data_IF_601357100638
#
_entry.id   IF_601357100638
#
_cell.length_a   1.000
_cell.length_b   1.000
_cell.length_c   1.000
_cell.angle_alpha   90.00
_cell.angle_beta   90.00
_cell.angle_gamma   90.00
#
_symmetry.space_group_name_H-M   'P 1'
#
loop_
_entity.id
_entity.type
_entity.pdbx_description
1 polymer ?
#
# COMPACT_ATOMS: atom_id res chain seq x y z
N UNK A 1 -10.88 -17.15 17.83
CA UNK A 1 -10.70 -16.66 19.45
C UNK A 1 -11.61 -17.68 20.07
N UNK A 2 -12.67 -17.75 20.27
CA UNK A 2 -13.81 -18.56 21.00
C UNK A 2 -13.20 -20.20 20.86
N UNK A 3 -12.32 -20.69 19.61
CA UNK A 3 -12.66 -22.11 19.49
C UNK A 3 -11.02 -22.36 20.66
N UNK A 4 -10.28 -21.40 20.44
CA UNK A 4 -9.06 -21.34 21.66
C UNK A 4 -9.46 -21.68 22.68
N UNK A 5 -10.69 -21.22 23.34
CA UNK A 5 -10.95 -21.27 25.09
C UNK A 5 -12.37 -22.33 25.48
N UNK A 6 -12.71 -22.97 24.08
CA UNK A 6 -14.32 -23.81 24.35
C UNK A 6 -13.56 -25.18 24.10
N UNK A 7 -14.43 -25.90 25.11
CA UNK A 7 -14.16 -27.18 25.05
C UNK A 7 -14.90 -28.22 24.24
N UNK A 8 -16.33 -26.95 23.60
CA UNK A 8 -16.97 -27.35 22.17
C UNK A 8 -16.65 -26.67 21.34
N UNK A 9 -17.04 -27.66 19.97
CA UNK A 9 -16.61 -26.88 18.51
C UNK A 9 -17.64 -26.01 17.79
N UNK A 10 -17.13 -24.50 18.14
CA UNK A 10 -17.55 -23.70 17.90
C UNK A 10 -18.47 -23.45 16.59
N UNK A 11 -18.13 -24.44 15.74
CA UNK A 11 -19.10 -24.44 14.28
C UNK A 11 -20.44 -25.12 14.28
N UNK A 12 -20.24 -25.76 15.31
CA UNK A 12 -21.99 -26.12 15.75
C UNK A 12 -22.52 -25.36 16.40
N UNK A 13 -22.22 -24.32 17.15
CA UNK A 13 -23.15 -22.98 17.69
C UNK A 13 -23.54 -22.20 16.88
N UNK A 14 -24.52 -21.50 17.72
CA UNK A 14 -25.31 -19.89 17.16
C UNK A 14 -23.89 -18.48 17.36
N UNK A 15 -24.13 -17.77 16.41
CA UNK A 15 -23.01 -16.50 17.07
C UNK A 15 -23.64 -16.13 18.26
N UNK A 16 -24.88 -15.97 18.32
CA UNK A 16 -25.24 -15.26 19.79
C UNK A 16 -24.66 -15.93 20.44
N UNK A 17 -24.94 -17.39 20.66
CA UNK A 17 -24.37 -18.52 21.84
C UNK A 17 -22.66 -18.68 21.99
N UNK A 18 -21.90 -18.05 20.87
CA UNK A 18 -21.16 -17.66 20.75
C UNK A 18 -20.35 -16.29 21.70
N UNK A 19 -20.98 -15.43 21.68
CA UNK A 19 -20.86 -14.26 22.33
C UNK A 19 -21.44 -13.91 23.70
N UNK A 20 -22.22 -15.15 24.27
CA UNK A 20 -23.25 -15.16 25.35
C UNK A 20 -22.36 -14.79 26.93
N UNK A 21 -20.83 -14.95 26.78
CA UNK A 21 -19.96 -14.47 28.12
C UNK A 21 -19.09 -13.26 27.49
N UNK A 22 -19.03 -12.34 26.37
CA UNK A 22 -18.55 -11.19 25.90
C UNK A 22 -19.35 -10.36 26.68
N UNK A 23 -18.50 -9.13 27.42
CA UNK A 23 -19.41 -8.19 28.21
C UNK A 23 -19.78 -7.05 26.86
N UNK A 24 -21.06 -6.54 27.12
CA UNK A 24 -22.07 -5.77 26.29
C UNK A 24 -23.70 -5.94 26.28
N UNK A 25 -24.38 -5.09 26.03
CA UNK A 25 -25.50 -4.67 26.01
C UNK A 25 -26.42 -5.70 24.37
N UNK A 26 -25.43 -4.94 23.65
CA UNK A 26 -25.59 -5.40 21.91
C UNK A 26 -24.75 -6.24 21.56
N UNK A 27 -25.00 -6.70 20.38
CA UNK A 27 -23.65 -7.69 19.55
C UNK A 27 -22.62 -6.96 19.11
N UNK A 28 -22.96 -5.44 19.11
CA UNK A 28 -21.96 -4.88 18.26
C UNK A 28 -20.94 -4.15 19.51
N UNK A 29 -21.72 -4.02 20.82
CA UNK A 29 -20.90 -3.43 21.87
C UNK A 29 -20.12 -5.31 22.23
N UNK A 30 -20.38 -5.85 21.99
CA UNK A 30 -19.74 -7.59 22.48
C UNK A 30 -18.70 -7.77 21.23
N UNK A 31 -18.82 -7.65 20.15
CA UNK A 31 -17.87 -7.60 19.30
C UNK A 31 -16.84 -6.22 19.23
N UNK A 32 -16.75 -5.27 19.64
CA UNK A 32 -15.81 -4.17 20.22
C UNK A 32 -14.77 -4.32 21.08
N UNK A 33 -15.84 -4.84 22.37
CA UNK A 33 -15.00 -5.71 23.77
C UNK A 33 -14.17 -6.80 23.49
N UNK A 34 -14.51 -8.07 22.23
CA UNK A 34 -13.76 -8.95 22.24
C UNK A 34 -12.70 -8.69 21.31
N UNK A 35 -12.58 -7.67 20.08
CA UNK A 35 -11.91 -7.47 19.42
C UNK A 35 -10.50 -6.56 20.00
N UNK A 36 -11.14 -5.66 20.78
CA UNK A 36 -10.04 -4.74 21.64
C UNK A 36 -9.35 -5.55 22.41
N UNK A 37 -9.97 -6.14 23.13
CA UNK A 37 -8.97 -7.39 24.16
C UNK A 37 -8.06 -8.09 23.74
N UNK A 38 -8.42 -8.85 22.15
CA UNK A 38 -7.84 -9.40 21.54
C UNK A 38 -6.04 -8.71 21.08
N UNK A 39 -6.58 -7.34 20.66
CA UNK A 39 -5.28 -6.67 19.90
C UNK A 39 -4.98 -6.11 21.41
N UNK A 40 -5.39 -5.78 22.09
CA UNK A 40 -5.01 -5.24 23.26
C UNK A 40 -3.45 -6.32 24.16
N UNK A 41 -3.91 -7.13 23.76
CA UNK A 41 -3.36 -8.46 24.50
C UNK A 41 -2.32 -9.44 23.53
N UNK A 42 -2.39 -8.92 22.26
CA UNK A 42 -1.72 -9.78 21.23
C UNK A 42 -2.00 -10.80 20.66
N UNK A 43 -3.59 -11.29 20.95
CA UNK A 43 -3.70 -12.37 20.34
C UNK A 43 -4.65 -12.29 18.74
N UNK A 44 -3.85 -11.86 18.18
CA UNK A 44 -3.54 -11.65 16.64
C UNK A 44 -4.19 -13.08 15.74
N UNK A 45 -3.86 -14.07 16.46
CA UNK A 45 -4.40 -15.33 15.17
C UNK A 45 -6.01 -15.71 15.21
N UNK A 46 -6.88 -14.97 15.55
CA UNK A 46 -7.88 -14.55 14.98
C UNK A 46 -7.75 -13.77 14.13
N UNK A 47 -7.32 -12.50 13.47
CA UNK A 47 -6.99 -11.70 12.76
C UNK A 47 -6.23 -11.71 10.88
N UNK A 48 -6.11 -13.41 11.19
CA UNK A 48 -5.19 -14.13 10.34
C UNK A 48 -6.06 -14.56 9.64
N UNK A 49 -7.23 -15.08 9.68
CA UNK A 49 -8.65 -15.52 8.98
C UNK A 49 -9.29 -14.21 8.14
N UNK A 50 -9.45 -13.21 8.50
CA UNK A 50 -9.88 -12.01 7.58
C UNK A 50 -9.42 -11.54 6.66
N UNK A 51 -9.53 -12.20 5.12
CA UNK A 51 -8.94 -12.05 3.83
C UNK A 51 -9.64 -10.49 3.36
N UNK A 52 -8.60 -9.93 2.86
CA UNK A 52 -8.93 -9.14 1.99
C UNK A 52 -8.26 -9.00 0.46
N UNK A 53 -8.66 -8.42 -0.59
CA UNK A 53 -7.87 -8.30 -1.97
C UNK A 53 -8.26 -6.91 -1.99
N UNK A 54 -6.91 -6.31 -2.42
CA UNK A 54 -7.01 -4.72 -3.16
C UNK A 54 -6.66 -5.23 -4.95
N UNK A 55 -7.23 -4.30 -5.37
CA UNK A 55 -6.95 -3.64 -6.67
C UNK A 55 -6.04 -2.73 -6.57
N UNK A 56 -4.96 -2.41 -7.01
CA UNK A 56 -4.09 -1.27 -7.02
C UNK A 56 -3.86 -0.68 -8.08
N UNK A 57 -4.11 1.12 -8.72
CA UNK A 57 -3.73 1.01 -10.06
C UNK A 57 -3.02 2.22 -9.56
N UNK A 58 -1.93 2.55 -10.41
CA UNK A 58 -1.09 3.71 -10.78
C UNK A 58 0.17 3.62 -9.93
N UNK A 59 0.24 2.94 -9.15
CA UNK A 59 1.90 3.07 -8.31
C UNK A 59 2.94 3.20 -9.18
N UNK A 60 4.00 3.34 -8.43
CA UNK A 60 5.78 3.36 -9.27
C UNK A 60 5.71 1.95 -9.17
N UNK A 61 7.04 1.96 -10.15
CA UNK A 61 7.78 0.89 -9.72
C UNK A 61 8.54 0.78 -8.47
N UNK A 62 8.96 1.31 -8.42
CA UNK A 62 9.46 1.87 -6.95
C UNK A 62 9.00 1.75 -5.59
N UNK A 63 7.21 1.85 -5.84
CA UNK A 63 6.74 1.77 -4.57
C UNK A 63 6.55 -0.10 -4.62
N UNK A 64 6.18 -0.36 -5.78
CA UNK A 64 5.56 -2.13 -5.79
C UNK A 64 7.45 -2.58 -5.67
N UNK A 65 8.77 -1.83 -5.60
CA UNK A 65 9.52 -2.76 -4.80
C UNK A 65 9.66 -2.84 -3.49
N UNK A 66 8.79 -2.04 -2.70
CA UNK A 66 9.15 -1.52 -1.46
C UNK A 66 7.86 -2.98 -0.87
N UNK A 67 6.83 -2.95 -1.47
CA UNK A 67 5.04 -3.09 -1.06
C UNK A 67 5.57 -4.69 -1.34
N UNK A 68 6.06 -5.16 -2.28
CA UNK A 68 6.35 -6.68 -2.57
C UNK A 68 7.46 -7.26 -1.67
N UNK A 69 8.17 -6.70 -0.58
CA UNK A 69 9.26 -7.19 0.33
C UNK A 69 8.31 -7.53 1.31
N UNK A 70 6.67 -7.45 1.62
CA UNK A 70 6.02 -8.12 2.48
C UNK A 70 5.66 -9.36 2.21
N UNK A 71 6.47 -10.61 2.32
CA UNK A 71 6.12 -12.18 2.31
C UNK A 71 4.94 -12.63 2.19
N UNK A 72 4.34 -12.29 3.36
CA UNK A 72 2.90 -12.90 3.57
C UNK A 72 1.82 -12.03 3.15
N UNK A 73 2.04 -11.23 2.16
CA UNK A 73 1.13 -10.77 1.21
C UNK A 73 1.24 -11.20 -0.25
N UNK A 74 -0.24 -11.62 -1.06
CA UNK A 74 -0.51 -12.24 -1.95
C UNK A 74 -0.50 -10.98 -3.22
N UNK A 75 0.70 -11.07 -4.36
CA UNK A 75 0.90 -9.83 -5.33
C UNK A 75 0.27 -10.89 -6.79
N UNK A 76 -0.06 -10.36 -7.52
CA UNK A 76 -0.28 -10.18 -9.36
C UNK A 76 0.02 -9.10 -9.49
N UNK A 77 1.00 -8.90 -10.31
CA UNK A 77 0.99 -7.45 -11.02
C UNK A 77 1.17 -7.45 -12.34
N UNK A 78 0.88 -5.92 -13.05
CA UNK A 78 1.38 -6.04 -14.59
C UNK A 78 2.29 -6.34 -14.82
N UNK A 79 2.35 -7.03 -16.00
CA UNK A 79 3.85 -7.23 -16.78
C UNK A 79 3.90 -6.56 -17.59
N UNK A 80 5.10 -5.92 -17.46
CA UNK A 80 5.04 -5.26 -19.41
C UNK A 80 6.34 -6.44 -20.27
N UNK A 81 6.01 -7.42 -19.95
CA UNK A 81 6.33 -8.76 -21.35
C UNK A 81 4.80 -8.46 -22.05
N UNK A 82 3.59 -8.63 -21.49
CA UNK A 82 3.01 -8.90 -22.20
C UNK A 82 2.04 -7.55 -22.76
N UNK A 83 1.84 -6.69 -21.65
CA UNK A 83 1.38 -4.85 -22.07
C UNK A 83 2.96 -4.07 -22.10
N UNK A 84 2.58 -3.62 -23.82
CA UNK A 84 3.50 -2.87 -24.10
C UNK A 84 3.20 -1.79 -24.47
N UNK A 85 4.16 -0.65 -24.07
CA UNK A 85 3.68 0.57 -24.23
C UNK A 85 4.35 1.49 -25.10
N UNK A 86 3.42 0.77 -26.48
CA UNK A 86 3.54 1.15 -27.77
C UNK A 86 3.00 2.11 -28.16
N UNK A 87 2.17 2.79 -27.47
CA UNK A 87 0.84 3.45 -28.48
C UNK A 87 0.68 4.88 -27.22
N UNK A 88 1.89 4.58 -26.47
CA UNK A 88 1.72 6.11 -25.49
C UNK A 88 2.54 7.04 -26.07
N UNK A 89 1.73 8.10 -26.02
CA UNK A 89 2.39 9.70 -26.39
C UNK A 89 3.30 10.07 -26.05
N UNK A 90 4.61 10.50 -26.05
CA UNK A 90 5.62 11.12 -25.18
C UNK A 90 5.48 12.49 -24.50
N UNK A 91 4.41 13.29 -25.10
CA UNK A 91 3.66 14.43 -24.30
C UNK A 91 3.00 14.71 -23.38
N UNK A 92 2.03 13.35 -23.57
CA UNK A 92 1.06 12.41 -22.24
C UNK A 92 2.14 12.11 -21.03
N UNK A 93 3.39 11.16 -21.72
CA UNK A 93 4.32 10.86 -20.08
C UNK A 93 4.34 12.09 -19.49
N UNK A 94 4.88 13.50 -20.36
CA UNK A 94 5.46 14.58 -19.78
C UNK A 94 4.21 15.29 -18.90
N UNK A 95 3.21 14.78 -19.22
CA UNK A 95 1.82 15.19 -18.24
C UNK A 95 1.46 14.29 -16.73
N UNK A 96 2.99 13.20 -17.39
CA UNK A 96 2.61 12.24 -15.83
C UNK A 96 1.29 10.55 -15.93
N UNK A 97 1.18 10.66 -17.38
CA UNK A 97 0.27 9.83 -17.30
C UNK A 97 0.66 8.48 -17.22
N UNK A 98 1.90 8.29 -17.47
CA UNK A 98 2.91 6.76 -17.60
C UNK A 98 3.82 6.93 -16.52
N UNK A 99 3.70 7.63 -15.79
CA UNK A 99 4.85 7.91 -14.72
C UNK A 99 4.49 8.51 -13.11
N UNK A 100 4.44 8.15 -12.37
CA UNK A 100 4.64 8.52 -10.85
C UNK A 100 5.59 9.96 -10.68
N UNK A 101 5.17 10.87 -11.14
CA UNK A 101 5.87 12.22 -10.39
C UNK A 101 6.03 12.23 -8.95
N UNK A 102 7.26 12.63 -8.55
CA UNK A 102 7.85 12.69 -7.02
C UNK A 102 7.21 14.32 -6.90
N UNK A 103 6.26 14.35 -5.67
CA UNK A 103 6.28 15.73 -5.27
C UNK A 103 7.45 17.03 -5.01
N UNK A 104 8.59 16.29 -4.81
CA UNK A 104 9.56 16.60 -4.65
C UNK A 104 10.19 17.40 -6.33
N UNK A 105 9.41 16.91 -7.19
CA UNK A 105 10.09 17.64 -8.72
C UNK A 105 8.87 18.75 -8.99
N UNK A 106 7.61 19.06 -8.35
CA UNK A 106 6.62 20.01 -8.62
C UNK A 106 6.85 20.51 -7.14
N UNK A 107 7.02 20.55 -5.89
CA UNK A 107 6.22 21.48 -4.90
C UNK A 107 7.70 21.87 -4.05
N UNK A 108 7.46 23.04 -4.09
CA UNK A 108 8.80 24.04 -3.34
C UNK A 108 9.05 23.46 -2.12
N UNK A 109 8.11 23.48 -1.34
CA UNK A 109 7.66 22.82 0.46
C UNK A 109 7.68 21.86 0.94
N UNK A 110 7.99 20.89 -0.30
CA UNK A 110 8.62 18.99 0.22
C UNK A 110 9.90 18.88 0.20
N UNK A 111 9.75 18.45 1.81
CA UNK A 111 10.97 18.19 2.19
C UNK A 111 11.19 16.87 2.53
N UNK A 112 11.61 16.03 2.25
CA UNK A 112 12.05 14.84 2.01
C UNK A 112 12.88 14.35 3.22
N UNK A 113 13.01 13.02 3.66
CA UNK A 113 13.42 12.60 5.14
C UNK A 113 14.85 13.04 5.40
N UNK A 114 15.80 13.34 4.10
CA UNK A 114 17.10 13.60 4.65
C UNK A 114 17.30 14.74 4.37
N UNK A 115 16.66 15.54 4.00
CA UNK A 115 16.43 17.19 3.51
C UNK A 115 16.14 17.95 4.50
N UNK A 116 17.18 19.20 4.90
CA UNK A 116 16.98 20.12 5.93
C UNK A 116 15.75 20.99 5.18
N UNK A 117 14.87 21.25 6.35
CA UNK A 117 14.01 22.46 6.58
C UNK A 117 14.24 23.63 6.21
N UNK A 118 13.75 23.81 4.41
CA UNK A 118 13.59 24.68 3.59
C UNK A 118 12.63 24.76 2.57
N UNK A 119 12.33 25.92 2.39
CA UNK A 119 11.55 25.82 0.77
C UNK A 119 12.83 25.99 -0.32
N UNK A 120 12.49 25.00 -1.22
CA UNK A 120 13.98 25.50 -2.61
C UNK A 120 13.04 26.79 -3.60
N UNK A 121 14.16 27.30 -4.23
CA UNK A 121 12.98 28.77 -4.83
C UNK A 121 12.42 27.99 -5.96
N UNK A 122 11.48 29.08 -6.73
CA UNK A 122 10.67 28.39 -7.77
C UNK A 122 11.47 28.19 -8.88
N UNK A 123 12.57 28.84 -9.35
CA UNK A 123 13.59 28.42 -10.51
C UNK A 123 14.38 27.18 -10.50
N UNK A 124 14.47 26.70 -9.08
CA UNK A 124 15.09 25.33 -9.16
C UNK A 124 14.19 24.62 -8.99
N UNK A 125 12.88 24.27 -8.24
CA UNK A 125 11.56 23.21 -8.79
C UNK A 125 11.38 23.84 -10.03
N UNK A 126 11.25 24.67 -11.10
CA UNK A 126 10.66 24.14 -12.42
C UNK A 126 12.23 23.51 -13.02
N UNK A 127 13.16 23.73 -13.23
CA UNK A 127 14.31 23.04 -13.13
C UNK A 127 14.17 21.49 -13.09
N UNK A 128 13.75 21.25 -11.98
CA UNK A 128 13.71 19.70 -11.35
C UNK A 128 12.48 19.24 -12.16
N UNK A 129 11.56 19.63 -12.47
CA UNK A 129 10.12 19.21 -13.12
C UNK A 129 10.61 19.14 -14.36
N UNK A 130 11.24 20.12 -15.09
CA UNK A 130 11.64 20.22 -16.38
C UNK A 130 12.27 18.84 -16.93
N UNK A 131 13.96 18.94 -16.10
CA UNK A 131 14.26 17.97 -15.98
C UNK A 131 14.04 16.23 -15.76
N UNK A 132 13.34 16.25 -14.96
CA UNK A 132 12.51 14.63 -15.00
C UNK A 132 11.61 14.29 -15.67
N UNK A 133 10.53 15.59 -16.08
CA UNK A 133 9.07 15.22 -17.28
C UNK A 133 10.06 14.69 -18.84
N UNK A 134 11.39 15.53 -18.74
CA UNK A 134 11.97 15.23 -20.09
C UNK A 134 12.93 14.36 -20.06
N UNK A 135 13.27 13.81 -19.07
CA UNK A 135 14.17 12.72 -18.96
C UNK A 135 13.20 11.17 -19.19
N UNK A 136 11.79 11.03 -18.33
CA UNK A 136 11.16 10.05 -18.37
C UNK A 136 10.83 10.28 -20.03
N UNK A 137 10.14 10.97 -20.21
CA UNK A 137 9.50 11.06 -21.94
C UNK A 137 10.44 10.90 -23.02
N UNK A 138 11.91 11.18 -22.87
CA UNK A 138 13.24 9.97 -23.70
C UNK A 138 13.18 9.08 -23.44
N UNK A 139 12.94 8.50 -22.20
CA UNK A 139 12.82 7.00 -21.87
C UNK A 139 11.94 6.10 -22.31
N UNK A 140 10.46 6.66 -22.69
CA UNK A 140 9.98 6.40 -23.70
C UNK A 140 10.00 5.94 -24.81
N UNK A 141 10.40 7.50 -25.65
CA UNK A 141 10.77 7.76 -26.58
C UNK A 141 11.85 6.50 -27.51
N UNK A 142 12.91 6.60 -26.43
CA UNK A 142 14.03 5.20 -26.64
C UNK A 142 13.44 3.89 -26.44
N UNK A 143 12.60 3.37 -25.46
CA UNK A 143 11.62 2.28 -25.70
C UNK A 143 10.92 1.61 -26.56
N UNK A 144 10.35 3.05 -27.14
CA UNK A 144 9.60 2.72 -28.34
C UNK A 144 10.44 2.67 -29.52
N UNK A 145 11.34 3.48 -29.84
CA UNK A 145 12.71 2.99 -30.77
C UNK A 145 12.79 1.39 -30.44
N UNK A 146 13.32 0.98 -29.68
CA UNK A 146 13.54 -0.32 -29.71
C UNK A 146 12.85 -1.41 -30.00
N UNK A 147 11.41 -1.37 -29.53
CA UNK A 147 10.43 -2.03 -30.55
C UNK A 147 10.29 -2.15 -31.34
N UNK A 148 10.42 -0.56 -32.36
CA UNK A 148 10.38 -0.47 -33.52
C UNK A 148 11.94 -1.28 -34.58
N UNK A 149 12.96 -1.57 -33.61
CA UNK A 149 14.14 -2.09 -33.85
C UNK A 149 13.97 -3.53 -33.45
N UNK A 150 12.87 -3.68 -33.45
CA UNK A 150 12.74 -5.54 -32.84
C UNK A 150 13.20 -6.21 -31.95
N UNK A 151 13.36 -5.39 -31.29
CA UNK A 151 14.05 -5.48 -29.38
C UNK A 151 12.48 -6.02 -28.80
N UNK A 152 12.52 -7.85 -28.05
CA UNK A 152 11.10 -7.70 -27.51
C UNK A 152 11.19 -7.04 -26.25
N UNK A 153 9.89 -6.57 -26.25
CA UNK A 153 9.56 -5.86 -24.61
C UNK A 153 9.95 -6.41 -23.27
N UNK A 154 10.07 -7.29 -23.04
CA UNK A 154 10.93 -8.12 -22.11
C UNK A 154 12.30 -7.17 -21.96
N UNK A 155 12.85 -7.22 -22.91
CA UNK A 155 14.50 -6.87 -23.03
C UNK A 155 14.22 -4.83 -23.21
N UNK A 156 13.17 -4.14 -23.68
CA UNK A 156 13.21 -3.10 -24.39
C UNK A 156 12.91 -1.99 -22.95
N UNK A 157 11.92 -2.60 -21.94
CA UNK A 157 11.48 -1.98 -20.80
C UNK A 157 12.37 -1.86 -19.65
N UNK A 158 14.03 -2.41 -19.80
CA UNK A 158 15.23 -1.84 -19.68
C UNK A 158 15.72 -0.44 -19.56
N UNK A 159 15.30 0.34 -20.56
CA UNK A 159 15.12 1.73 -20.22
C UNK A 159 14.33 2.52 -19.85
N UNK A 160 12.72 1.83 -19.53
CA UNK A 160 12.25 2.54 -18.70
C UNK A 160 12.79 2.77 -17.15
N UNK A 161 12.02 3.99 -16.65
CA UNK A 161 12.46 4.78 -15.20
C UNK A 161 11.60 3.83 -14.65
N UNK A 162 12.30 3.61 -12.94
CA UNK A 162 11.24 2.99 -11.69
C UNK A 162 10.00 3.73 -11.15
N UNK A 163 9.89 5.28 -12.15
CA UNK A 163 8.90 5.62 -11.69
C UNK A 163 7.55 5.48 -12.76
N UNK A 164 8.10 4.30 -13.55
CA UNK A 164 6.79 4.02 -14.35
C UNK A 164 5.92 3.27 -13.33
N UNK A 165 4.46 3.72 -13.79
CA UNK A 165 3.27 3.24 -13.53
C UNK A 165 3.19 1.62 -13.61
N UNK A 166 2.39 1.18 -12.23
CA UNK A 166 1.95 -0.63 -12.47
C UNK A 166 0.52 -0.45 -11.85
N UNK A 167 -0.32 -1.37 -12.42
CA UNK A 167 -1.44 -1.86 -11.44
C UNK A 167 -1.10 -3.21 -10.88
N UNK A 168 -1.52 -3.58 -9.89
CA UNK A 168 -1.20 -4.85 -8.93
C UNK A 168 -3.01 -5.68 -8.40
N UNK A 169 -2.78 -6.36 -8.06
CA UNK A 169 -3.95 -7.00 -7.09
C UNK A 169 -2.77 -7.61 -6.16
N UNK A 170 -3.33 -7.21 -4.92
CA UNK A 170 -2.88 -8.02 -4.21
C UNK A 170 -3.73 -8.38 -2.47
N UNK A 171 -3.57 -9.74 -2.34
CA UNK A 171 -4.47 -10.03 -1.14
C UNK A 171 -3.18 -10.33 0.13
N UNK A 172 -4.13 -9.87 1.43
CA UNK A 172 -3.64 -10.07 2.53
C UNK A 172 -4.81 -10.13 4.01
N UNK A 173 -3.89 -11.24 4.85
CA UNK A 173 -5.11 -10.75 5.97
C UNK A 173 -4.92 -9.73 6.81
N UNK A 174 -5.99 -9.37 7.50
CA UNK A 174 -6.41 -8.06 8.87
C UNK A 174 -5.20 -8.17 9.78
N UNK A 175 -4.14 -9.54 10.32
CA UNK A 175 -2.95 -9.21 10.76
C UNK A 175 -1.96 -8.56 9.74
N UNK A 176 -1.78 -8.97 8.76
CA UNK A 176 -0.57 -8.88 7.55
C UNK A 176 -0.87 -7.60 7.58
N UNK A 177 -2.02 -6.66 7.19
CA UNK A 177 -2.52 -5.52 6.79
C UNK A 177 -1.94 -4.29 7.86
N UNK A 178 -2.00 -4.26 9.47
CA UNK A 178 -1.52 -3.95 10.59
C UNK A 178 0.33 -3.90 10.41
N UNK A 179 0.69 -5.23 10.02
CA UNK A 179 1.88 -5.49 9.88
C UNK A 179 2.77 -4.32 8.98
N UNK A 180 2.04 -4.32 7.76
CA UNK A 180 2.19 -3.45 7.01
C UNK A 180 2.15 -1.99 7.23
N UNK A 181 0.65 -1.70 8.12
CA UNK A 181 0.67 -0.28 8.14
C UNK A 181 1.84 0.21 9.45
N UNK A 182 2.02 -0.83 10.17
CA UNK A 182 3.15 -0.61 11.09
C UNK A 182 4.50 0.27 10.30
N UNK A 183 4.78 -0.59 9.74
CA UNK A 183 6.33 -0.42 8.81
C UNK A 183 6.00 0.84 7.58
N UNK A 184 4.72 0.99 6.94
CA UNK A 184 4.63 1.84 5.50
C UNK A 184 4.06 3.31 5.79
N UNK A 185 2.92 3.38 7.12
CA UNK A 185 1.84 4.15 7.30
C UNK A 185 3.21 5.08 8.39
N UNK A 186 4.34 4.84 8.78
CA UNK A 186 4.86 5.36 9.74
C UNK A 186 5.67 6.93 8.99
N UNK A 187 5.27 7.71 9.53
CA UNK A 187 6.00 9.05 9.06
C UNK A 187 7.76 9.41 8.20
N UNK A 188 8.54 8.37 8.67
CA UNK A 188 9.63 8.51 7.74
C UNK A 188 9.67 7.01 7.10
N UNK A 189 8.20 6.46 6.66
CA UNK A 189 8.14 5.55 5.40
C UNK A 189 8.33 7.06 4.09
N UNK A 190 8.66 6.03 2.78
CA UNK A 190 8.93 7.18 1.37
C UNK A 190 7.20 7.14 1.34
N UNK A 191 7.09 8.58 1.17
CA UNK A 191 5.78 9.27 0.55
C UNK A 191 4.38 8.35 -0.23
N UNK A 192 5.01 7.68 -1.19
CA UNK A 192 4.41 7.16 -1.73
C UNK A 192 3.97 5.50 -1.51
N UNK A 193 4.38 4.94 -1.10
CA UNK A 193 4.15 4.00 -0.23
C UNK A 193 3.42 3.38 1.31
N UNK A 194 4.07 5.09 2.08
CA UNK A 194 3.01 5.16 3.31
C UNK A 194 1.69 6.08 2.44
N UNK A 195 1.13 6.98 1.89
CA UNK A 195 -0.04 7.24 0.87
C UNK A 195 -0.86 5.38 0.64
N UNK A 196 -0.46 4.92 -0.45
CA UNK A 196 -1.17 3.68 -0.52
C UNK A 196 -1.52 3.21 1.08
N UNK A 197 -0.81 3.01 1.55
CA UNK A 197 -0.96 2.15 2.84
C UNK A 197 -2.10 3.08 3.33
N UNK A 198 -2.38 4.27 3.93
CA UNK A 198 -3.01 4.78 4.08
C UNK A 198 -4.21 4.90 3.76
N UNK A 199 -4.53 4.79 2.22
CA UNK A 199 -5.45 4.08 1.61
C UNK A 199 -6.11 3.10 1.66
N UNK A 200 -4.73 2.09 2.08
CA UNK A 200 -5.39 0.90 2.34
C UNK A 200 -5.81 0.46 3.76
N UNK A 201 -5.91 1.51 4.68
CA UNK A 201 -6.01 1.30 6.07
C UNK A 201 -7.61 2.18 6.28
N UNK A 202 -7.84 3.29 5.46
CA UNK A 202 -9.03 3.73 5.19
C UNK A 202 -9.91 2.71 4.38
N UNK A 203 -9.53 1.72 3.33
CA UNK A 203 -10.56 0.63 3.12
C UNK A 203 -11.07 -0.22 3.88
N UNK A 204 -10.18 -0.49 4.75
CA UNK A 204 -9.71 -1.55 5.79
C UNK A 204 -10.94 -1.12 6.65
N UNK A 205 -10.56 0.00 6.99
CA UNK A 205 -11.82 0.75 8.33
C UNK A 205 -13.22 0.11 7.82
N UNK A 206 -13.80 0.73 6.14
CA UNK A 206 -14.93 0.86 5.87
C UNK A 206 -15.64 -0.76 5.62
N UNK A 207 -14.48 -1.62 5.66
CA UNK A 207 -14.40 -3.55 5.72
C UNK A 207 -14.59 -3.88 7.39
N UNK A 208 -13.94 -3.34 7.83
CA UNK A 208 -14.12 -4.29 8.94
C UNK A 208 -14.09 -2.77 10.02
N UNK A 209 -14.52 -2.33 10.26
CA UNK A 209 -14.59 -0.49 11.17
C UNK A 209 -14.28 -1.30 12.43
N UNK A 210 -14.75 -1.90 13.38
CA UNK A 210 -14.24 -2.32 15.04
C UNK A 210 -12.64 -2.23 15.09
N UNK A 211 -12.32 -3.32 14.25
CA UNK A 211 -11.03 -3.82 14.00
C UNK A 211 -10.11 -2.72 13.44
N UNK A 212 -9.94 -2.02 12.71
CA UNK A 212 -9.04 -0.91 12.02
C UNK A 212 -9.35 0.06 12.60
N UNK A 213 -10.59 0.71 13.28
CA UNK A 213 -10.40 1.98 13.98
C UNK A 213 -9.77 1.43 15.66
N UNK A 214 -10.17 0.31 15.85
CA UNK A 214 -9.25 0.80 17.15
C UNK A 214 -7.71 0.08 17.32
N UNK A 215 -7.03 -0.29 16.02
CA UNK A 215 -5.89 -0.13 15.46
C UNK A 215 -5.64 1.41 15.38
N UNK A 216 -6.21 2.12 14.59
CA UNK A 216 -5.21 3.61 14.37
C UNK A 216 -5.63 4.31 15.51
N UNK A 217 -6.55 4.33 16.60
CA UNK A 217 -7.03 4.96 17.38
C UNK A 217 -5.80 4.27 18.56
N UNK A 218 -5.42 2.87 18.41
CA UNK A 218 -4.97 2.92 19.86
C UNK A 218 -3.45 1.97 19.51
N UNK A 219 -3.42 1.30 18.88
CA UNK A 219 -1.82 0.58 18.25
C UNK A 219 -1.47 1.15 17.24
N UNK A 220 -2.09 1.74 16.30
CA UNK A 220 -0.77 2.33 15.33
C UNK A 220 -0.05 3.57 15.84
N UNK A 221 1.30 3.69 15.54
CA UNK A 221 2.32 4.34 15.94
C UNK A 221 2.62 4.46 17.99
N UNK A 222 2.31 3.41 18.39
CA UNK A 222 2.70 2.74 19.57
C UNK A 222 4.53 2.86 19.48
N UNK A 223 5.05 2.76 20.48
CA UNK A 223 6.50 3.20 20.97
C UNK A 223 7.04 1.22 20.88
N UNK A 224 6.08 0.55 21.48
CA UNK A 224 6.15 -0.64 21.67
C UNK A 224 5.59 -1.39 20.47
N UNK A 225 5.85 -1.42 19.11
CA UNK A 225 4.90 -1.63 18.14
C UNK A 225 5.15 -3.03 18.56
N UNK A 226 4.08 -4.52 18.17
CA UNK A 226 3.43 -5.49 18.55
C UNK A 226 4.83 -6.08 17.22
N UNK A 227 6.37 -6.20 17.20
CA UNK A 227 6.85 -6.89 16.37
C UNK A 227 6.36 -8.33 16.46
N UNK A 228 6.87 -8.71 15.07
CA UNK A 228 6.39 -9.98 14.33
C UNK A 228 7.19 -10.64 15.32
#
# INVERSE_FOLDING_TARGET
>A
ARNDYSDEFVGGQSFETTMETVEGDTIEEKKATLIGHLLDHGHFGPFEHAQITFAVEGVSRSCMAQITRHRHVSFDVQSMRYVAFDDVDPADVREGEMVVVPPSATDPDWVGRNQQKGSVDEETVAKRDEVFRTTVANAVESYQELLELGMPPEDARFVLTIGTKVNMVMSMNARMLMHVADMRAAADAQWEIRGLTEDLLDIAADWCPITFEHYEADMKNRKNRLAP
#
